data_IF_726378757854
#
_entry.id   IF_726378757854
#
_cell.length_a   1.000
_cell.length_b   1.000
_cell.length_c   1.000
_cell.angle_alpha   90.00
_cell.angle_beta   90.00
_cell.angle_gamma   90.00
#
_symmetry.space_group_name_H-M   'P 1'
#
loop_
_entity.id
_entity.type
_entity.pdbx_description
1 polymer ?
#
# COMPACT_ATOMS: atom_id res chain seq x y z
N UNK A 1 -26.15 48.95 -26.79
CA UNK A 1 -26.47 48.06 -27.96
C UNK A 1 -25.34 46.82 -27.75
N UNK A 2 -25.91 45.73 -28.02
CA UNK A 2 -24.92 43.91 -27.52
C UNK A 2 -24.06 44.20 -28.70
N UNK A 3 -23.39 43.23 -28.02
CA UNK A 3 -22.13 42.25 -28.47
C UNK A 3 -21.35 41.61 -27.52
N UNK A 4 -21.88 40.57 -26.74
CA UNK A 4 -22.29 38.98 -27.59
C UNK A 4 -20.43 38.20 -27.25
N UNK A 5 -20.00 37.48 -26.65
CA UNK A 5 -19.14 36.33 -26.94
C UNK A 5 -17.83 36.02 -27.40
N UNK A 6 -17.14 35.56 -26.45
CA UNK A 6 -16.36 34.42 -26.84
C UNK A 6 -15.36 33.91 -26.03
N UNK A 7 -16.08 32.15 -25.70
CA UNK A 7 -15.44 31.67 -24.55
C UNK A 7 -13.77 31.51 -24.95
N UNK A 8 -13.01 31.54 -23.99
CA UNK A 8 -11.61 30.82 -23.84
C UNK A 8 -11.15 30.04 -23.46
N UNK A 9 -11.91 28.58 -23.86
CA UNK A 9 -11.36 27.21 -23.96
C UNK A 9 -10.39 27.08 -24.28
N UNK A 10 -9.02 27.27 -23.83
CA UNK A 10 -7.65 27.08 -23.80
C UNK A 10 -7.25 25.45 -23.03
N UNK A 11 -7.46 24.75 -24.47
CA UNK A 11 -6.67 23.58 -24.30
C UNK A 11 -5.38 23.39 -24.63
N UNK A 12 -4.90 23.22 -23.54
CA UNK A 12 -2.93 23.07 -23.53
C UNK A 12 -2.42 21.52 -23.01
N UNK A 13 -2.11 21.10 -23.74
CA UNK A 13 -1.12 19.84 -23.56
C UNK A 13 -1.28 18.86 -23.15
N UNK A 14 -1.98 17.75 -24.28
CA UNK A 14 -1.39 16.63 -24.48
C UNK A 14 0.21 16.44 -25.17
N UNK A 15 0.89 16.66 -23.62
CA UNK A 15 2.05 16.19 -24.47
C UNK A 15 3.21 15.32 -23.13
N UNK A 16 2.78 14.09 -23.41
CA UNK A 16 3.49 13.32 -21.78
C UNK A 16 3.61 11.85 -22.41
N UNK A 17 4.42 11.76 -23.33
CA UNK A 17 4.82 10.01 -24.09
C UNK A 17 6.13 9.92 -22.90
N UNK A 18 5.57 8.68 -22.48
CA UNK A 18 6.67 7.49 -22.20
C UNK A 18 7.34 8.22 -20.68
N UNK A 19 6.33 7.75 -19.52
CA UNK A 19 6.68 6.81 -18.51
C UNK A 19 6.23 5.58 -18.08
N UNK A 20 7.33 4.54 -17.30
CA UNK A 20 6.84 3.17 -17.26
C UNK A 20 5.37 3.61 -16.26
N UNK A 21 4.47 2.54 -16.76
CA UNK A 21 3.00 2.61 -16.02
C UNK A 21 3.34 2.58 -14.50
N UNK A 22 2.66 3.95 -14.02
CA UNK A 22 2.15 3.67 -12.80
C UNK A 22 1.30 3.08 -12.58
N UNK A 23 1.68 1.53 -12.36
CA UNK A 23 1.07 0.80 -11.73
C UNK A 23 -0.63 1.21 -10.83
N UNK A 24 -0.86 0.55 -11.72
CA UNK A 24 -2.90 0.61 -10.86
C UNK A 24 -2.87 0.29 -8.91
N UNK A 25 -2.61 1.11 -8.79
CA UNK A 25 -2.77 1.21 -7.08
C UNK A 25 -3.98 2.04 -6.42
N UNK A 26 -5.01 0.99 -6.75
CA UNK A 26 -6.58 1.95 -6.22
C UNK A 26 -6.23 2.63 -5.33
N UNK A 27 -5.96 2.05 -4.11
CA UNK A 27 -5.45 2.44 -2.83
C UNK A 27 -4.32 4.02 -2.61
N UNK A 28 -3.34 4.04 -3.48
CA UNK A 28 -2.95 5.38 -3.75
C UNK A 28 -4.03 6.37 -4.10
N UNK A 29 -4.72 6.24 -5.24
CA UNK A 29 -5.43 7.21 -5.74
C UNK A 29 -6.70 7.27 -4.71
N UNK A 30 -7.46 6.52 -3.80
CA UNK A 30 -8.20 6.68 -2.77
C UNK A 30 -7.63 7.74 -2.11
N UNK A 31 -6.18 7.27 -1.80
CA UNK A 31 -5.87 8.39 -0.97
C UNK A 31 -5.66 10.06 -1.39
N UNK A 32 -5.12 10.00 -2.75
CA UNK A 32 -4.73 11.14 -3.36
C UNK A 32 -5.99 11.75 -3.36
N UNK A 33 -7.34 11.20 -3.32
CA UNK A 33 -8.96 12.02 -3.48
C UNK A 33 -9.48 11.90 -2.13
N UNK A 34 -9.08 11.79 -0.67
CA UNK A 34 -8.95 11.81 0.44
C UNK A 34 -8.19 12.51 0.60
N UNK A 35 -6.96 13.13 0.50
CA UNK A 35 -6.52 14.08 0.86
C UNK A 35 -6.72 15.19 -0.24
N UNK A 36 -7.27 15.74 -1.44
CA UNK A 36 -8.19 16.71 -2.19
C UNK A 36 -9.03 17.13 -1.46
N UNK A 37 -10.07 16.05 -1.16
CA UNK A 37 -11.33 16.48 -0.27
C UNK A 37 -10.86 16.80 1.18
N UNK A 38 -9.73 16.54 1.26
CA UNK A 38 -9.73 17.09 3.33
C UNK A 38 -8.79 18.81 3.09
N UNK A 39 -8.27 18.84 1.55
CA UNK A 39 -8.15 20.27 1.65
C UNK A 39 -8.99 21.50 1.32
N UNK A 40 -10.31 20.65 0.15
CA UNK A 40 -11.36 21.24 -0.37
C UNK A 40 -12.20 22.03 0.87
N UNK A 41 -12.31 20.60 2.56
CA UNK A 41 -12.62 20.79 3.48
C UNK A 41 -11.95 22.13 4.68
N UNK A 42 -10.68 22.11 4.11
CA UNK A 42 -9.68 22.92 4.88
C UNK A 42 -10.19 24.64 4.32
N UNK A 43 -10.06 24.42 2.87
CA UNK A 43 -10.53 26.09 2.07
C UNK A 43 -11.82 26.00 2.42
N UNK A 44 -12.91 25.71 2.80
CA UNK A 44 -14.44 25.73 3.23
C UNK A 44 -14.31 26.05 4.70
N UNK A 45 -13.69 25.30 5.58
CA UNK A 45 -13.50 25.80 6.85
C UNK A 45 -12.77 27.56 7.21
N UNK A 46 -12.14 27.62 6.02
CA UNK A 46 -11.54 28.96 6.05
C UNK A 46 -12.48 30.61 5.61
N UNK A 47 -13.46 29.58 4.89
CA UNK A 47 -14.71 30.60 4.05
C UNK A 47 -15.42 31.22 5.32
N UNK A 48 -15.84 29.91 6.33
CA UNK A 48 -16.54 30.47 7.30
C UNK A 48 -18.21 30.08 6.85
N UNK A 49 -18.42 29.33 5.98
CA UNK A 49 -19.71 28.67 4.97
C UNK A 49 -19.75 27.57 6.15
N UNK A 50 -20.85 27.89 6.92
CA UNK A 50 -20.99 26.46 7.82
C UNK A 50 -21.93 24.95 6.67
N UNK A 51 -22.35 25.40 6.03
CA UNK A 51 -23.23 24.83 4.56
C UNK A 51 -21.93 23.82 4.08
N UNK A 52 -21.29 24.70 3.50
CA UNK A 52 -19.99 24.19 3.13
C UNK A 52 -19.26 23.42 3.65
N UNK A 53 -18.85 23.29 4.82
CA UNK A 53 -18.29 22.98 5.95
C UNK A 53 -19.03 21.51 5.99
N UNK A 54 -20.04 21.62 6.09
CA UNK A 54 -21.12 19.75 6.46
C UNK A 54 -20.91 19.13 5.21
N UNK A 55 -21.31 19.60 3.83
CA UNK A 55 -21.21 18.72 2.89
C UNK A 55 -19.88 18.37 2.57
N UNK A 56 -18.65 19.10 2.38
CA UNK A 56 -17.00 18.50 1.90
C UNK A 56 -16.58 17.74 3.33
N UNK A 57 -17.36 17.69 4.69
CA UNK A 57 -17.30 16.85 5.59
C UNK A 57 -17.50 15.32 5.26
N UNK A 58 -18.68 15.32 4.27
CA UNK A 58 -19.60 14.19 4.04
C UNK A 58 -18.77 13.54 2.93
N UNK A 59 -17.96 14.43 2.26
CA UNK A 59 -17.57 13.54 1.02
C UNK A 59 -16.03 13.47 1.50
N UNK A 60 -15.17 13.99 2.75
CA UNK A 60 -13.87 13.14 3.29
C UNK A 60 -14.34 12.05 3.94
N UNK A 61 -15.76 12.12 4.51
CA UNK A 61 -15.92 10.86 4.82
C UNK A 61 -16.35 9.78 4.11
N UNK A 62 -16.81 9.78 2.87
CA UNK A 62 -17.00 9.17 1.83
C UNK A 62 -15.93 8.52 1.22
N UNK A 63 -14.84 9.37 0.61
CA UNK A 63 -13.85 8.91 0.50
C UNK A 63 -13.15 8.32 1.22
N UNK A 64 -13.20 8.15 2.67
CA UNK A 64 -12.37 7.43 3.96
C UNK A 64 -12.90 6.13 3.74
N UNK A 65 -14.33 6.06 3.65
CA UNK A 65 -14.90 4.77 3.85
C UNK A 65 -14.70 4.03 2.40
N UNK A 66 -14.47 4.83 1.43
CA UNK A 66 -14.03 4.08 0.15
C UNK A 66 -12.62 3.66 0.26
N UNK A 67 -11.37 4.12 0.76
CA UNK A 67 -9.92 3.64 1.14
C UNK A 67 -10.43 2.68 2.33
N UNK A 68 -11.11 2.97 2.75
CA UNK A 68 -10.97 1.66 3.94
C UNK A 68 -11.84 0.28 3.55
N UNK A 69 -12.81 0.59 2.80
CA UNK A 69 -13.25 -1.07 1.47
C UNK A 69 -11.89 -1.21 1.08
N UNK A 70 -11.42 -0.34 0.37
CA UNK A 70 -10.44 -1.29 -0.95
C UNK A 70 -9.30 -1.61 -0.23
N UNK A 71 -8.53 -0.91 0.73
CA UNK A 71 -7.63 -1.49 2.37
C UNK A 71 -8.20 -2.84 2.65
N UNK A 72 -9.47 -3.52 2.86
CA UNK A 72 -10.11 -4.35 3.41
C UNK A 72 -9.92 -5.30 1.92
N UNK A 73 -10.53 -5.03 1.05
CA UNK A 73 -10.40 -5.39 -0.02
C UNK A 73 -8.72 -6.18 -0.46
N UNK A 74 -7.77 -5.24 -0.51
CA UNK A 74 -6.26 -5.75 -0.79
C UNK A 74 -5.72 -6.79 0.50
N UNK A 75 -6.28 -6.58 1.67
CA UNK A 75 -6.05 -7.13 2.72
C UNK A 75 -6.32 -8.47 2.49
N UNK A 76 -7.87 -8.63 2.70
CA UNK A 76 -7.95 -10.23 1.98
C UNK A 76 -8.00 -10.79 1.11
N UNK A 77 -7.32 -9.78 -0.25
CA UNK A 77 -6.59 -10.94 -1.65
C UNK A 77 -5.36 -11.52 -0.98
N UNK A 78 -4.73 -10.71 0.01
CA UNK A 78 -3.62 -10.99 0.50
C UNK A 78 -3.27 -11.93 1.13
N UNK A 79 -4.38 -11.95 2.37
CA UNK A 79 -4.37 -13.38 3.03
C UNK A 79 -4.87 -14.46 2.74
N UNK A 80 -6.37 -14.34 1.24
CA UNK A 80 -6.39 -14.83 0.36
C UNK A 80 -4.98 -16.30 -0.63
N UNK A 81 -4.50 -15.21 -0.92
CA UNK A 81 -3.66 -15.81 -1.57
C UNK A 81 -2.35 -16.09 -0.72
N UNK A 82 -1.85 -15.81 0.77
CA UNK A 82 -1.54 -16.31 1.50
C UNK A 82 -1.84 -17.38 2.24
N UNK A 83 -3.41 -17.86 2.14
CA UNK A 83 -3.92 -19.21 2.71
C UNK A 83 -3.87 -20.42 1.87
N UNK A 84 -4.07 -20.02 0.27
CA UNK A 84 -3.72 -20.65 -0.90
C UNK A 84 -2.37 -20.92 -0.75
N UNK A 85 -1.04 -20.66 -0.55
CA UNK A 85 0.32 -20.51 -0.41
C UNK A 85 0.63 -21.40 0.52
N UNK A 86 -0.04 -21.58 1.76
CA UNK A 86 0.97 -21.84 2.77
C UNK A 86 -0.54 -22.56 3.28
N UNK A 87 -2.02 -22.62 3.70
CA UNK A 87 -2.95 -23.27 4.15
C UNK A 87 -2.75 -23.11 5.59
N UNK A 88 -3.22 -24.21 6.11
CA UNK A 88 -3.26 -24.18 7.78
C UNK A 88 -1.85 -23.39 8.74
N UNK A 89 -1.23 -24.19 8.10
CA UNK A 89 0.41 -24.22 8.57
C UNK A 89 0.67 -22.23 9.41
N UNK A 90 -0.33 -21.28 8.44
CA UNK A 90 0.15 -20.16 8.74
C UNK A 90 -0.73 -19.71 10.42
N UNK A 91 -1.56 -20.96 10.57
CA UNK A 91 -1.69 -20.79 12.27
C UNK A 91 -1.17 -21.29 13.47
N UNK A 92 0.38 -21.59 12.97
CA UNK A 92 1.54 -22.13 13.64
C UNK A 92 1.97 -20.76 14.19
N UNK A 93 2.14 -20.65 15.75
CA UNK A 93 2.95 -19.53 15.85
C UNK A 93 4.79 -19.44 15.02
N UNK A 94 4.76 -20.14 14.85
CA UNK A 94 6.61 -20.36 14.56
C UNK A 94 6.31 -19.48 12.94
N UNK A 95 5.08 -19.91 12.30
CA UNK A 95 5.21 -19.08 11.11
C UNK A 95 4.93 -18.03 10.89
N UNK A 96 3.94 -17.65 12.04
CA UNK A 96 3.53 -16.12 12.32
C UNK A 96 4.70 -15.38 12.03
N UNK A 97 5.70 -16.10 13.63
CA UNK A 97 6.97 -15.08 13.78
C UNK A 97 7.82 -15.32 12.42
N UNK A 98 7.90 -16.49 11.98
CA UNK A 98 8.52 -15.59 10.47
C UNK A 98 8.07 -14.65 9.42
N UNK A 99 6.74 -14.95 9.47
CA UNK A 99 6.59 -13.77 8.32
C UNK A 99 6.45 -12.22 8.88
N UNK A 100 6.28 -12.26 10.00
CA UNK A 100 6.49 -10.95 10.52
C UNK A 100 8.19 -10.89 10.19
N UNK A 101 9.22 -11.58 10.56
CA UNK A 101 10.63 -11.23 10.59
C UNK A 101 10.86 -10.81 9.21
N UNK A 102 10.59 -11.75 7.84
CA UNK A 102 10.44 -11.59 6.88
C UNK A 102 10.15 -10.74 5.89
N UNK A 103 8.90 -10.38 6.53
CA UNK A 103 7.98 -8.89 5.85
C UNK A 103 8.80 -7.49 6.41
N UNK A 104 9.76 -8.01 7.85
CA UNK A 104 10.24 -6.36 8.28
C UNK A 104 11.25 -6.15 7.27
N UNK A 105 12.16 -7.66 7.25
CA UNK A 105 13.22 -7.80 6.34
C UNK A 105 13.49 -7.42 5.23
N UNK A 106 12.54 -7.54 4.47
CA UNK A 106 12.16 -6.53 3.04
C UNK A 106 11.60 -5.71 3.02
N UNK A 107 10.97 -5.24 4.03
CA UNK A 107 10.34 -3.63 4.05
C UNK A 107 11.83 -2.96 4.22
N UNK A 108 12.76 -3.14 4.84
CA UNK A 108 14.02 -2.83 5.30
C UNK A 108 14.71 -3.01 3.85
N UNK A 109 14.64 -3.86 3.46
CA UNK A 109 15.70 -3.69 1.96
C UNK A 109 15.18 -2.85 1.03
N UNK A 110 13.72 -3.21 0.78
CA UNK A 110 13.23 -2.12 -0.19
C UNK A 110 13.17 -0.63 0.05
N UNK A 111 13.32 0.11 1.29
CA UNK A 111 13.44 1.15 1.74
C UNK A 111 14.96 1.22 1.33
N UNK A 112 16.28 0.71 1.56
CA UNK A 112 17.51 0.82 1.33
C UNK A 112 17.65 0.74 -0.31
N UNK A 113 17.06 0.11 -1.21
CA UNK A 113 17.03 0.44 -2.55
C UNK A 113 16.58 1.45 -2.80
N UNK A 114 14.92 1.57 -2.58
CA UNK A 114 14.46 3.34 -2.93
C UNK A 114 15.02 4.05 -2.98
N UNK A 115 16.28 4.19 -1.73
CA UNK A 115 17.29 4.99 -1.18
C UNK A 115 18.11 5.37 -1.98
N UNK A 116 18.32 4.04 -2.44
CA UNK A 116 20.36 3.79 -3.28
C UNK A 116 20.09 4.81 -4.52
N UNK A 117 18.16 4.26 -5.10
CA UNK A 117 18.17 4.65 -6.12
C UNK A 117 17.96 5.94 -6.49
N UNK A 118 17.21 6.51 -5.80
CA UNK A 118 17.05 8.09 -5.19
C UNK A 118 18.59 8.84 -5.24
N UNK A 119 19.58 8.05 -4.70
CA UNK A 119 20.94 8.53 -4.34
C UNK A 119 21.85 8.33 -5.90
N UNK A 120 21.32 7.60 -7.12
CA UNK A 120 22.18 7.20 -8.07
C UNK A 120 22.89 5.91 -7.40
N UNK A 121 23.04 5.47 -6.22
CA UNK A 121 23.91 4.66 -6.05
C UNK A 121 23.82 3.07 -6.34
N UNK A 122 24.38 2.87 -7.77
CA UNK A 122 23.81 1.71 -8.73
C UNK A 122 24.12 0.17 -7.41
N UNK A 123 25.64 0.47 -7.34
CA UNK A 123 26.36 -0.55 -6.14
C UNK A 123 25.70 -1.36 -5.27
N UNK A 124 24.97 -0.12 -4.88
CA UNK A 124 24.13 -0.91 -3.27
C UNK A 124 22.83 -1.27 -3.73
N UNK A 125 21.94 -0.71 -5.05
CA UNK A 125 20.63 -0.99 -5.38
C UNK A 125 21.15 -2.56 -5.70
N UNK A 126 22.26 -2.97 -6.23
CA UNK A 126 22.54 -4.43 -6.68
C UNK A 126 22.77 -5.44 -5.42
N UNK A 127 23.20 -4.70 -4.72
CA UNK A 127 23.70 -5.43 -3.37
C UNK A 127 22.04 -5.76 -2.58
N UNK A 128 21.06 -4.44 -2.46
CA UNK A 128 19.63 -4.74 -1.96
C UNK A 128 18.65 -5.59 -2.71
N UNK A 129 19.07 -5.54 -4.29
CA UNK A 129 18.56 -7.08 -4.76
C UNK A 129 19.10 -8.28 -4.46
N UNK A 130 20.12 -8.31 -4.56
CA UNK A 130 20.70 -9.62 -4.41
C UNK A 130 20.61 -9.80 -2.67
N UNK A 131 20.35 -9.14 -1.67
CA UNK A 131 19.94 -9.18 -0.41
C UNK A 131 18.56 -9.82 0.09
N UNK A 132 17.51 -9.14 -1.09
CA UNK A 132 16.38 -9.45 -1.32
C UNK A 132 16.25 -10.83 -1.43
N UNK A 133 16.53 -11.39 -3.18
CA UNK A 133 16.86 -12.53 -3.47
C UNK A 133 16.92 -13.72 -2.62
N UNK A 134 18.10 -13.56 -1.28
CA UNK A 134 18.80 -14.33 -0.36
C UNK A 134 17.85 -14.29 0.78
N UNK A 135 16.76 -13.02 0.99
CA UNK A 135 15.70 -13.36 2.39
C UNK A 135 14.94 -13.79 1.21
N UNK A 136 14.40 -14.21 0.25
CA UNK A 136 13.46 -14.90 -0.15
C UNK A 136 13.95 -16.31 0.24
N UNK A 137 14.72 -16.80 -0.09
CA UNK A 137 15.12 -18.34 -0.04
C UNK A 137 15.60 -18.70 1.22
N UNK A 138 16.05 -17.68 1.79
CA UNK A 138 16.05 -18.11 3.67
C UNK A 138 14.82 -18.43 3.87
N UNK A 139 13.86 -17.69 3.62
CA UNK A 139 12.52 -17.35 4.13
C UNK A 139 11.68 -18.40 3.54
N UNK A 140 11.96 -18.99 2.32
CA UNK A 140 10.96 -20.35 1.72
C UNK A 140 11.64 -21.62 2.50
N UNK A 141 13.27 -21.98 2.40
CA UNK A 141 13.56 -23.00 3.26
C UNK A 141 13.47 -22.83 4.79
N UNK A 142 12.90 -21.75 5.83
CA UNK A 142 12.48 -21.69 6.90
C UNK A 142 10.88 -22.14 6.54
N UNK A 143 10.31 -22.10 5.79
CA UNK A 143 8.49 -22.26 5.72
C UNK A 143 8.61 -23.87 5.40
N UNK A 144 9.63 -24.55 4.76
CA UNK A 144 9.64 -25.96 4.70
C UNK A 144 10.06 -26.34 5.46
N UNK A 145 10.76 -26.25 6.49
CA UNK A 145 11.17 -26.79 7.88
C UNK A 145 10.22 -26.51 8.61
N UNK A 146 9.42 -25.66 8.53
CA UNK A 146 7.96 -25.30 9.90
C UNK A 146 6.93 -26.26 9.22
N UNK A 147 6.92 -26.42 8.05
CA UNK A 147 6.05 -26.94 7.25
C UNK A 147 6.17 -28.58 7.65
N UNK A 148 7.65 -29.25 7.82
CA UNK A 148 7.90 -30.73 7.81
C UNK A 148 7.87 -30.54 9.20
N UNK A 149 8.04 -29.64 10.40
CA UNK A 149 7.71 -30.00 12.00
C UNK A 149 6.07 -30.32 12.22
N UNK A 150 6.08 -31.14 12.70
CA UNK A 150 4.43 -31.51 13.22
C UNK A 150 4.28 -30.29 14.16
N UNK A 151 2.99 -30.20 14.31
CA UNK A 151 2.21 -29.07 15.40
C UNK A 151 2.76 -29.50 16.84
N UNK A 152 3.94 -28.71 17.72
CA UNK A 152 4.42 -28.79 18.98
C UNK A 152 3.36 -29.56 19.75
N UNK A 153 3.35 -30.66 20.02
CA UNK A 153 2.29 -31.15 20.92
C UNK A 153 2.17 -30.51 21.64
N UNK A 154 0.86 -30.04 22.18
CA UNK A 154 0.49 -28.84 23.33
C UNK A 154 1.12 -29.55 24.62
N UNK A 155 1.98 -29.27 25.02
CA UNK A 155 3.07 -28.97 26.48
C UNK A 155 1.39 -28.54 27.16
N UNK A 156 0.79 -29.37 27.58
CA UNK A 156 -0.50 -29.73 28.48
C UNK A 156 0.35 -28.82 29.60
N UNK A 157 -0.33 -27.73 29.83
CA UNK A 157 -0.03 -26.85 31.08
C UNK A 157 -0.78 -27.71 32.26
N UNK A 158 0.11 -28.28 32.95
CA UNK A 158 -0.19 -28.66 34.73
C UNK A 158 -0.53 -27.53 34.91
N UNK A 159 -1.61 -27.82 36.09
CA UNK A 159 -2.25 -26.69 36.68
C UNK A 159 -3.17 -27.99 38.07
#
# INVERSE_FOLDING_TARGET
MKKAVLWVATLLGALALSGPAFADNPVKDAKEKVKEEKKELKEARKSGDAGAVADEKKDVKAAKKELSEEKKKKRAEHMAEMRAKWGEILKKPGVKAEMGLHSRRMARLRRIEKVATEKKKDALVKRAVAAQEKEKARHQKKMDELKAQPAPAASGGAK
#
